data_IF_796243655040
#
_entry.id   IF_796243655040
#
_cell.length_a   1.000
_cell.length_b   1.000
_cell.length_c   1.000
_cell.angle_alpha   90.00
_cell.angle_beta   90.00
_cell.angle_gamma   90.00
#
_symmetry.space_group_name_H-M   'P 1'
#
loop_
_entity.id
_entity.type
_entity.pdbx_description
1 polymer ?
#
# COMPACT_ATOMS: atom_id res chain seq x y z
N UNK A 1 -19.94 13.75 21.39
CA UNK A 1 -20.72 14.21 19.89
C UNK A 1 -19.81 14.44 18.77
N UNK A 2 -19.96 15.85 18.85
CA UNK A 2 -18.87 16.41 18.05
C UNK A 2 -17.36 16.50 17.81
N UNK A 3 -16.69 16.22 18.76
CA UNK A 3 -14.95 15.53 18.65
C UNK A 3 -14.87 14.12 18.08
N UNK A 4 -16.23 13.23 18.51
CA UNK A 4 -15.98 12.11 17.62
C UNK A 4 -16.21 12.48 16.34
N UNK A 5 -17.58 12.88 16.02
CA UNK A 5 -17.59 13.41 14.47
C UNK A 5 -16.75 13.90 13.51
N UNK A 6 -16.18 14.82 14.34
CA UNK A 6 -14.69 15.75 13.94
C UNK A 6 -13.40 14.91 13.63
N UNK A 7 -13.04 13.83 14.49
CA UNK A 7 -12.11 12.71 14.73
C UNK A 7 -12.57 11.55 13.69
N UNK A 8 -13.48 10.90 13.33
CA UNK A 8 -13.72 9.80 12.47
C UNK A 8 -13.64 11.04 10.75
N UNK A 9 -14.09 11.97 11.00
CA UNK A 9 -13.73 13.03 9.16
C UNK A 9 -12.68 12.76 9.26
N UNK A 10 -11.85 13.16 10.41
CA UNK A 10 -10.03 13.82 9.86
C UNK A 10 -9.36 11.86 10.25
N UNK A 11 -9.97 11.19 10.29
CA UNK A 11 -9.17 9.58 10.57
C UNK A 11 -9.47 9.02 8.62
N UNK A 12 -10.50 9.19 8.07
CA UNK A 12 -11.20 8.81 7.08
C UNK A 12 -10.42 9.10 6.07
N UNK A 13 -9.55 10.22 5.62
CA UNK A 13 -9.30 10.53 4.00
C UNK A 13 -7.92 11.47 4.53
N UNK A 14 -6.85 10.69 3.93
CA UNK A 14 -5.53 11.26 3.53
C UNK A 14 -5.38 11.06 2.02
N UNK A 15 -6.34 11.62 0.88
CA UNK A 15 -5.70 11.57 -0.07
C UNK A 15 -6.60 13.02 -0.65
N UNK A 16 -5.49 13.54 -1.19
CA UNK A 16 -5.20 14.72 -2.02
C UNK A 16 -5.96 15.30 -3.41
N UNK A 17 -6.65 14.41 -3.70
CA UNK A 17 -7.42 14.82 -5.12
C UNK A 17 -8.77 15.00 -4.80
N UNK A 18 -9.42 15.38 -4.31
CA UNK A 18 -11.26 16.09 -3.58
C UNK A 18 -11.15 16.40 -2.13
N UNK A 19 -9.82 17.68 -2.21
CA UNK A 19 -9.84 17.47 -0.65
C UNK A 19 -11.14 18.53 0.57
N UNK A 20 -12.06 18.98 -0.43
CA UNK A 20 -12.80 19.74 0.09
C UNK A 20 -14.62 19.18 0.05
N UNK A 21 -14.93 18.61 -0.98
CA UNK A 21 -16.34 17.75 -1.07
C UNK A 21 -17.00 17.12 -0.23
N UNK A 22 -15.55 16.28 -0.04
CA UNK A 22 -16.07 14.85 0.96
C UNK A 22 -16.25 15.24 2.21
N UNK A 23 -15.37 15.69 2.76
CA UNK A 23 -15.36 16.29 4.30
C UNK A 23 -16.21 17.04 4.65
N UNK A 24 -17.06 17.93 3.96
CA UNK A 24 -17.70 19.06 3.65
C UNK A 24 -19.36 18.32 3.52
N UNK A 25 -19.36 17.43 2.88
CA UNK A 25 -20.66 16.37 2.44
C UNK A 25 -20.92 15.22 3.74
N UNK A 26 -19.89 15.07 4.34
CA UNK A 26 -19.81 14.35 5.37
C UNK A 26 -20.39 14.96 6.67
N UNK A 27 -19.85 16.41 6.52
CA UNK A 27 -20.23 16.96 7.71
C UNK A 27 -21.58 16.85 7.83
N UNK A 28 -22.16 18.01 6.92
CA UNK A 28 -23.54 18.21 6.49
C UNK A 28 -24.51 16.90 6.49
N UNK A 29 -23.91 15.43 6.16
CA UNK A 29 -24.71 14.47 6.38
C UNK A 29 -24.72 13.97 7.73
N UNK A 30 -24.13 14.42 8.95
CA UNK A 30 -23.92 13.70 9.93
C UNK A 30 -24.67 14.63 10.99
N UNK A 31 -24.18 16.24 10.42
CA UNK A 31 -24.92 16.73 11.13
C UNK A 31 -26.74 17.31 11.00
N UNK A 32 -26.84 16.44 10.01
CA UNK A 32 -28.43 16.91 10.12
C UNK A 32 -28.80 15.17 10.87
N UNK A 33 -28.47 14.48 10.42
CA UNK A 33 -28.17 12.72 11.57
C UNK A 33 -28.80 13.67 12.76
N UNK A 34 -27.42 14.25 13.37
CA UNK A 34 -27.54 14.40 14.68
C UNK A 34 -28.51 15.55 15.18
N UNK A 35 -29.26 16.52 14.31
CA UNK A 35 -30.11 17.13 14.44
C UNK A 35 -31.44 16.33 14.93
N UNK A 36 -31.91 15.32 13.70
CA UNK A 36 -32.76 14.88 13.55
C UNK A 36 -33.17 14.04 14.80
N UNK A 37 -31.65 13.19 14.97
CA UNK A 37 -32.17 12.44 16.22
C UNK A 37 -32.19 13.30 17.57
N UNK A 38 -31.90 14.36 17.66
CA UNK A 38 -31.87 15.31 18.79
C UNK A 38 -33.02 15.68 18.82
N UNK A 39 -33.61 16.22 17.99
CA UNK A 39 -34.86 16.70 18.08
C UNK A 39 -36.01 15.75 18.30
N UNK A 40 -35.79 14.39 17.56
CA UNK A 40 -36.81 13.35 17.95
C UNK A 40 -37.06 13.26 19.50
N UNK A 41 -35.72 12.68 20.39
CA UNK A 41 -35.76 12.53 22.12
C UNK A 41 -36.58 14.16 22.74
N UNK A 42 -35.80 15.16 22.31
CA UNK A 42 -36.98 15.90 23.22
C UNK A 42 -38.30 15.95 22.72
N UNK A 43 -38.66 16.07 21.67
CA UNK A 43 -40.39 15.92 21.25
C UNK A 43 -40.84 14.64 21.51
N UNK A 44 -40.34 13.56 21.74
CA UNK A 44 -40.74 12.33 22.53
C UNK A 44 -41.38 12.87 24.20
N UNK A 45 -40.06 13.39 24.76
CA UNK A 45 -40.04 13.59 26.15
C UNK A 45 -41.00 14.41 26.48
N UNK A 46 -40.95 15.50 25.95
CA UNK A 46 -41.90 17.23 26.06
C UNK A 46 -43.50 16.69 25.48
N UNK A 47 -43.63 15.64 24.49
CA UNK A 47 -44.75 15.00 24.46
C UNK A 47 -45.89 14.47 25.77
N UNK A 48 -44.31 12.92 25.90
CA UNK A 48 -44.53 12.42 27.14
C UNK A 48 -44.58 12.95 28.76
N UNK A 49 -44.48 14.41 28.84
CA UNK A 49 -44.77 15.33 29.83
C UNK A 49 -46.01 16.16 29.60
N UNK A 50 -46.62 15.98 28.37
CA UNK A 50 -47.92 17.17 28.16
C UNK A 50 -49.12 15.69 28.07
N UNK A 51 -48.82 14.75 28.90
CA UNK A 51 -50.24 13.69 29.10
C UNK A 51 -52.10 14.55 28.26
N UNK A 52 -52.09 15.62 29.55
CA UNK A 52 -53.44 16.50 29.00
C UNK A 52 -53.56 17.58 27.61
N UNK A 53 -52.37 18.17 27.25
CA UNK A 53 -52.47 18.74 26.51
C UNK A 53 -52.52 18.39 24.79
N UNK A 54 -53.93 17.88 24.67
CA UNK A 54 -53.63 17.36 23.13
C UNK A 54 -53.48 18.12 22.04
N UNK A 55 -53.33 19.47 22.01
CA UNK A 55 -53.72 20.51 20.82
C UNK A 55 -51.87 20.92 20.65
N UNK A 56 -51.60 21.00 22.02
CA UNK A 56 -50.12 21.96 22.00
C UNK A 56 -49.31 20.61 21.02
N UNK A 57 -49.31 19.06 22.05
CA UNK A 57 -48.98 18.08 21.40
C UNK A 57 -48.71 17.72 19.95
N UNK A 58 -49.83 18.25 19.26
CA UNK A 58 -50.42 18.00 18.02
C UNK A 58 -49.53 18.94 17.17
N UNK A 59 -49.23 20.49 17.84
CA UNK A 59 -49.09 21.64 17.18
C UNK A 59 -47.39 21.09 17.24
N UNK A 60 -46.71 20.52 17.81
CA UNK A 60 -45.29 20.37 18.23
C UNK A 60 -44.76 19.25 17.26
N UNK A 61 -45.24 17.82 17.38
CA UNK A 61 -45.47 16.74 16.84
C UNK A 61 -45.70 17.65 14.74
N UNK A 62 -46.68 18.02 14.17
CA UNK A 62 -46.79 18.82 13.05
C UNK A 62 -45.44 19.68 13.13
N UNK A 63 -44.74 20.44 13.41
CA UNK A 63 -43.75 21.30 13.32
C UNK A 63 -42.42 20.43 13.49
N UNK A 64 -42.05 19.52 14.24
CA UNK A 64 -41.09 18.22 14.26
C UNK A 64 -40.89 17.36 12.67
N UNK A 65 -42.68 17.07 12.39
CA UNK A 65 -42.48 16.49 11.39
C UNK A 65 -41.93 17.12 9.58
N UNK A 66 -42.30 18.69 9.63
CA UNK A 66 -41.69 19.30 8.71
C UNK A 66 -40.34 19.57 8.66
N UNK A 67 -39.58 20.09 10.31
CA UNK A 67 -38.06 19.39 10.23
C UNK A 67 -37.69 18.76 9.68
N UNK A 68 -38.02 17.24 10.08
CA UNK A 68 -37.68 15.92 9.33
C UNK A 68 -37.61 16.09 7.75
N UNK A 69 -38.49 16.39 7.84
CA UNK A 69 -38.44 16.29 5.78
C UNK A 69 -37.54 16.51 5.32
N UNK A 70 -37.09 18.21 5.92
CA UNK A 70 -35.96 18.86 5.43
C UNK A 70 -34.83 17.78 5.91
N UNK A 71 -34.27 17.68 6.82
CA UNK A 71 -33.87 17.06 7.38
C UNK A 71 -33.04 15.94 6.74
N UNK A 72 -34.54 14.85 6.64
CA UNK A 72 -34.32 13.91 6.01
C UNK A 72 -34.09 14.12 4.26
N UNK A 73 -34.07 15.63 3.42
CA UNK A 73 -34.06 15.27 2.27
C UNK A 73 -32.47 15.37 2.03
N UNK A 74 -31.74 16.36 3.20
CA UNK A 74 -30.59 17.00 3.36
C UNK A 74 -29.47 15.52 3.31
N UNK A 75 -29.94 14.56 4.34
CA UNK A 75 -29.09 13.24 4.39
C UNK A 75 -29.21 12.52 3.29
N UNK A 76 -30.33 12.39 2.61
CA UNK A 76 -30.67 11.66 1.50
C UNK A 76 -29.61 12.23 0.11
N UNK A 77 -30.00 13.94 -0.13
CA UNK A 77 -29.13 14.37 -1.13
C UNK A 77 -27.92 14.35 -0.79
N UNK A 78 -26.77 14.90 -0.16
CA UNK A 78 -25.47 14.38 0.85
C UNK A 78 -25.32 12.84 0.26
N UNK A 79 -26.08 11.70 0.54
CA UNK A 79 -25.74 10.63 0.53
C UNK A 79 -25.91 10.24 -0.95
N UNK A 80 -26.62 10.60 -1.81
CA UNK A 80 -26.52 10.33 -3.38
C UNK A 80 -24.98 11.00 -3.75
N UNK A 81 -24.77 12.24 -3.81
CA UNK A 81 -24.02 13.06 -4.28
C UNK A 81 -22.56 12.41 -3.73
N UNK A 82 -22.24 11.70 -2.32
CA UNK A 82 -21.42 11.08 -1.99
C UNK A 82 -21.48 9.43 -3.10
N UNK A 83 -22.24 8.86 -3.35
CA UNK A 83 -22.42 7.53 -3.86
C UNK A 83 -22.17 7.74 -5.14
N UNK A 84 -22.06 9.08 -6.29
CA UNK A 84 -22.29 9.00 -7.32
C UNK A 84 -20.29 9.35 -7.75
N UNK A 85 -19.82 10.01 -6.26
CA UNK A 85 -18.37 11.11 -6.50
C UNK A 85 -17.46 9.83 -6.47
N UNK A 86 -18.08 8.66 -5.46
CA UNK A 86 -17.09 7.64 -5.47
C UNK A 86 -17.12 6.49 -6.14
N UNK A 87 -18.51 6.02 -6.97
CA UNK A 87 -18.56 4.86 -7.79
C UNK A 87 -18.46 5.18 -9.03
N UNK A 88 -18.06 4.33 -10.20
CA UNK A 88 -18.76 4.07 -11.05
C UNK A 88 -19.21 3.52 -11.30
N UNK A 89 -20.48 4.26 -12.32
CA UNK A 89 -21.85 3.14 -12.40
C UNK A 89 -21.61 1.69 -12.71
N UNK A 90 -20.58 1.24 -13.22
CA UNK A 90 -20.55 -0.12 -13.46
C UNK A 90 -20.18 -1.24 -12.75
N UNK A 91 -19.76 -1.11 -11.25
CA UNK A 91 -19.21 -1.80 -10.32
C UNK A 91 -20.33 -1.58 -8.92
N UNK A 92 -21.51 -1.36 -9.19
CA UNK A 92 -22.63 -1.55 -8.55
C UNK A 92 -23.39 -2.64 -8.12
N UNK A 93 -23.18 -3.03 -9.09
CA UNK A 93 -24.25 -4.70 -8.69
C UNK A 93 -23.15 -5.72 -8.83
N UNK A 94 -21.82 -5.63 -9.11
CA UNK A 94 -20.91 -6.63 -9.15
C UNK A 94 -19.84 -6.77 -8.00
N UNK A 95 -19.84 -5.41 -7.10
CA UNK A 95 -18.88 -5.81 -5.91
C UNK A 95 -19.50 -5.61 -4.81
N UNK A 96 -19.12 -5.63 -3.50
CA UNK A 96 -19.42 -5.95 -2.29
C UNK A 96 -19.97 -4.69 -1.80
N UNK A 97 -19.08 -3.71 -2.46
CA UNK A 97 -19.32 -2.28 -2.08
C UNK A 97 -20.72 -1.74 -2.43
N UNK A 98 -20.84 -2.09 -3.68
CA UNK A 98 -22.00 -1.62 -4.72
C UNK A 98 -23.26 -2.56 -3.64
N UNK A 99 -23.33 -3.74 -3.42
CA UNK A 99 -24.57 -4.51 -2.37
C UNK A 99 -24.71 -3.71 -1.35
N UNK A 100 -23.79 -3.41 -0.68
CA UNK A 100 -23.89 -2.71 0.09
C UNK A 100 -25.10 -1.33 0.25
N UNK A 101 -24.33 -0.74 -0.33
CA UNK A 101 -24.86 0.65 -0.94
C UNK A 101 -26.16 0.57 -1.14
N UNK A 102 -26.74 -0.51 -2.21
CA UNK A 102 -27.96 -1.00 -2.34
C UNK A 102 -28.93 -1.01 -1.51
N UNK A 103 -28.39 -2.02 -0.40
CA UNK A 103 -28.59 -2.22 1.35
C UNK A 103 -29.19 -0.86 2.08
N UNK A 104 -28.57 -0.06 1.59
CA UNK A 104 -28.29 1.44 2.39
C UNK A 104 -29.40 2.59 1.48
N UNK A 105 -29.37 1.98 0.09
CA UNK A 105 -30.90 2.76 -0.73
C UNK A 105 -31.88 2.04 -0.12
N UNK A 106 -32.14 0.76 -0.21
CA UNK A 106 -33.54 0.14 0.02
C UNK A 106 -33.94 0.61 1.69
N UNK A 107 -32.85 0.47 2.80
CA UNK A 107 -33.16 1.13 3.71
C UNK A 107 -33.88 2.72 3.68
N UNK A 108 -33.19 3.37 3.06
CA UNK A 108 -33.61 4.64 3.14
C UNK A 108 -35.35 4.77 2.69
N UNK A 109 -35.04 4.20 1.31
CA UNK A 109 -36.36 3.93 1.07
C UNK A 109 -37.61 3.75 1.83
N UNK A 110 -37.34 2.33 2.14
CA UNK A 110 -38.11 1.40 3.32
C UNK A 110 -38.66 2.91 4.27
N UNK A 111 -37.74 3.96 5.05
CA UNK A 111 -37.96 5.01 6.40
C UNK A 111 -38.47 5.81 5.55
N UNK A 112 -38.53 6.10 3.92
CA UNK A 112 -39.23 7.69 3.54
C UNK A 112 -40.55 6.87 3.47
N UNK A 113 -40.62 5.93 2.80
CA UNK A 113 -42.60 5.59 2.60
C UNK A 113 -43.25 5.09 3.90
N UNK A 114 -42.20 4.78 5.04
CA UNK A 114 -43.00 4.88 6.71
C UNK A 114 -43.32 6.47 7.19
N UNK A 115 -42.33 7.14 6.33
CA UNK A 115 -42.91 8.66 6.97
C UNK A 115 -43.61 9.49 6.16
N UNK A 116 -44.00 8.89 5.25
CA UNK A 116 -45.03 9.28 4.03
C UNK A 116 -46.56 8.66 4.29
N UNK A 117 -46.84 7.53 4.77
CA UNK A 117 -47.63 6.77 4.79
C UNK A 117 -48.20 7.10 6.66
N UNK A 118 -47.24 7.89 7.38
CA UNK A 118 -47.42 8.77 8.70
C UNK A 118 -48.11 9.97 8.19
N UNK A 119 -47.55 10.63 7.75
CA UNK A 119 -47.92 11.72 7.15
C UNK A 119 -49.37 11.80 6.48
N UNK A 120 -49.80 10.66 5.59
CA UNK A 120 -51.05 10.67 5.31
C UNK A 120 -51.78 10.12 6.48
N UNK A 121 -51.81 9.15 7.11
CA UNK A 121 -52.96 9.17 8.22
C UNK A 121 -53.26 10.07 9.42
N UNK A 122 -52.14 11.01 9.45
CA UNK A 122 -51.90 11.88 10.40
C UNK A 122 -52.88 13.35 9.26
N UNK A 123 -52.92 13.45 8.31
CA UNK A 123 -54.01 14.39 7.50
C UNK A 123 -55.20 13.41 7.40
N UNK A 124 -55.54 12.61 7.34
CA UNK A 124 -56.77 11.81 7.01
C UNK A 124 -57.41 11.77 8.21
N UNK A 125 -57.09 11.60 9.67
CA UNK A 125 -57.77 11.88 10.59
C UNK A 125 -57.83 12.68 12.00
N UNK A 126 -58.76 14.09 11.45
CA UNK A 126 -58.75 15.35 12.66
C UNK A 126 -59.72 14.36 13.78
N UNK A 127 -59.17 14.35 15.00
CA UNK A 127 -59.86 14.06 16.07
C UNK A 127 -59.21 12.77 16.94
N UNK A 128 -58.51 11.92 16.60
CA UNK A 128 -57.86 10.91 18.00
C UNK A 128 -56.64 11.11 17.83
N UNK A 129 -55.82 11.64 18.59
CA UNK A 129 -54.05 11.58 18.98
C UNK A 129 -53.77 10.04 18.95
N UNK A 130 -52.49 9.70 17.66
CA UNK A 130 -52.62 8.14 17.44
C UNK A 130 -50.81 8.24 18.26
N UNK A 131 -51.17 7.73 19.38
CA UNK A 131 -49.71 7.88 20.47
C UNK A 131 -48.86 6.68 20.06
N UNK A 132 -49.99 5.60 19.87
CA UNK A 132 -49.08 4.26 19.54
C UNK A 132 -48.31 4.30 17.77
N UNK A 133 -48.87 4.45 16.87
CA UNK A 133 -47.96 4.72 15.71
C UNK A 133 -46.98 5.51 15.69
N UNK A 134 -46.86 6.34 16.32
CA UNK A 134 -45.76 7.59 16.66
C UNK A 134 -44.37 7.00 16.71
N UNK A 135 -44.83 6.17 18.16
CA UNK A 135 -43.41 5.19 18.80
C UNK A 135 -43.02 4.34 17.74
N UNK A 136 -44.09 3.83 17.28
CA UNK A 136 -43.37 2.54 16.14
C UNK A 136 -42.92 3.34 14.98
N UNK A 137 -43.23 4.24 14.60
CA UNK A 137 -42.01 5.24 13.48
C UNK A 137 -40.86 5.77 14.13
N UNK A 138 -41.02 5.94 15.57
CA UNK A 138 -39.52 6.92 16.20
C UNK A 138 -38.78 5.57 16.25
N UNK A 139 -39.36 4.37 16.83
CA UNK A 139 -38.83 3.07 16.51
C UNK A 139 -38.04 2.66 15.48
N UNK A 140 -38.75 2.59 14.54
CA UNK A 140 -38.25 2.10 12.84
C UNK A 140 -36.88 3.35 12.19
N UNK A 141 -37.37 4.80 12.69
CA UNK A 141 -36.21 5.20 12.29
C UNK A 141 -34.72 4.91 13.26
N UNK A 142 -34.95 4.60 14.19
CA UNK A 142 -33.96 4.75 15.23
C UNK A 142 -32.91 3.33 14.75
N UNK A 143 -33.84 2.23 14.32
CA UNK A 143 -33.20 1.15 13.87
C UNK A 143 -32.82 1.07 12.55
N UNK A 144 -33.35 1.99 11.78
CA UNK A 144 -32.71 2.91 9.97
C UNK A 144 -31.51 3.14 10.59
N UNK A 145 -31.45 4.34 11.70
CA UNK A 145 -30.20 5.14 11.89
C UNK A 145 -29.05 3.42 12.42
N UNK A 146 -29.93 3.20 13.32
CA UNK A 146 -28.67 1.93 14.32
C UNK A 146 -28.01 1.27 13.19
N UNK A 147 -28.47 0.60 11.92
CA UNK A 147 -28.69 -0.25 10.73
C UNK A 147 -27.81 0.44 9.73
N UNK A 148 -27.91 1.87 9.60
CA UNK A 148 -27.00 2.87 8.83
C UNK A 148 -25.34 2.98 9.19
N UNK A 149 -25.16 3.52 10.82
CA UNK A 149 -24.37 3.25 11.37
C UNK A 149 -23.41 2.20 11.66
N UNK A 150 -24.25 1.20 11.82
CA UNK A 150 -23.61 0.10 11.76
C UNK A 150 -22.89 -0.44 10.47
N UNK A 151 -23.59 -0.77 9.51
CA UNK A 151 -23.13 -0.35 7.97
C UNK A 151 -21.81 0.49 7.69
N UNK A 152 -22.26 1.35 8.27
CA UNK A 152 -20.62 2.89 7.76
C UNK A 152 -19.93 2.20 8.64
N UNK A 153 -19.85 1.75 10.02
CA UNK A 153 -18.77 1.22 10.95
C UNK A 153 -18.28 -0.10 10.29
N UNK A 154 -18.99 -1.12 9.59
CA UNK A 154 -18.47 -2.14 8.93
C UNK A 154 -17.97 -1.86 7.83
N UNK A 155 -16.65 -1.66 7.91
CA UNK A 155 -15.59 -0.89 6.44
C UNK A 155 -16.15 -2.51 5.64
N UNK A 156 -16.31 -1.97 4.42
CA UNK A 156 -16.56 -2.63 3.53
C UNK A 156 -15.46 -3.84 3.36
N UNK A 157 -15.58 -5.12 2.94
CA UNK A 157 -14.38 -5.86 2.34
C UNK A 157 -13.57 -5.42 1.76
N UNK A 158 -12.41 -5.41 2.16
CA UNK A 158 -11.23 -4.26 1.08
C UNK A 158 -11.50 -5.84 0.20
N UNK A 159 -11.36 -5.41 -0.91
CA UNK A 159 -11.14 -5.62 -2.28
C UNK A 159 -9.84 -6.64 -2.51
N UNK A 160 -9.97 -7.78 -1.91
CA UNK A 160 -8.23 -8.11 -1.49
C UNK A 160 -7.23 -7.95 -3.16
N UNK A 161 -7.89 -7.46 -4.54
CA UNK A 161 -7.01 -7.63 -5.44
C UNK A 161 -7.05 -5.65 -6.37
N UNK A 162 -7.65 -5.18 -5.18
CA UNK A 162 -7.49 -3.64 -5.50
C UNK A 162 -5.75 -2.85 -5.39
N UNK A 163 -5.16 -2.53 -6.24
CA UNK A 163 -4.09 -1.77 -6.06
C UNK A 163 -4.12 -0.62 -4.86
N UNK A 164 -2.80 -1.04 -3.89
CA UNK A 164 -3.42 -0.14 -2.79
C UNK A 164 -2.52 1.35 -3.40
N UNK A 165 -2.25 2.12 -1.92
CA UNK A 165 -2.16 3.03 -2.84
C UNK A 165 -0.18 3.18 -2.30
N UNK A 166 -0.13 2.81 -1.91
CA UNK A 166 1.17 2.67 -1.50
C UNK A 166 1.69 1.69 -1.31
N UNK A 167 3.19 0.86 -1.34
CA UNK A 167 3.89 -0.41 -0.73
C UNK A 167 3.59 0.08 0.89
N UNK A 168 3.41 -1.45 1.69
CA UNK A 168 3.23 -1.99 3.03
C UNK A 168 4.39 -1.64 3.79
N UNK A 169 4.75 -1.17 4.90
CA UNK A 169 6.07 -0.97 6.11
C UNK A 169 6.41 -2.74 5.67
N UNK A 170 7.79 -2.45 5.44
CA UNK A 170 8.56 -4.23 5.48
C UNK A 170 8.68 -4.33 7.30
N UNK A 171 8.19 -5.75 7.49
CA UNK A 171 8.04 -6.09 8.65
C UNK A 171 9.54 -6.84 9.38
N UNK A 172 10.31 -6.44 10.35
CA UNK A 172 11.99 -6.89 10.60
C UNK A 172 12.40 -7.09 9.64
N UNK A 173 14.21 -7.86 9.97
CA UNK A 173 14.82 -7.92 8.94
C UNK A 173 14.52 -8.24 7.59
N UNK A 174 15.07 -7.60 6.99
CA UNK A 174 14.86 -7.72 5.25
C UNK A 174 16.25 -8.37 4.12
N UNK A 175 15.88 -9.24 3.57
CA UNK A 175 16.61 -9.73 2.37
C UNK A 175 16.53 -9.32 1.19
N UNK A 176 17.04 -8.03 0.59
CA UNK A 176 17.43 -7.30 -0.55
C UNK A 176 17.75 -7.78 -1.61
N UNK A 177 17.51 -7.90 -2.82
CA UNK A 177 17.91 -8.72 -3.86
C UNK A 177 17.80 -7.79 -4.91
N UNK A 178 18.79 -7.63 -6.08
CA UNK A 178 18.27 -6.88 -7.27
C UNK A 178 18.41 -7.90 -8.47
N UNK A 179 17.98 -7.18 -9.81
CA UNK A 179 18.26 -7.73 -11.31
C UNK A 179 17.71 -6.91 -11.98
N UNK A 180 17.85 -7.43 -13.38
CA UNK A 180 17.53 -6.51 -14.49
C UNK A 180 17.17 -7.22 -15.40
N UNK A 181 15.97 -7.17 -15.91
CA UNK A 181 15.50 -7.51 -16.98
C UNK A 181 15.13 -6.68 -18.22
N UNK A 182 16.06 -6.96 -19.16
CA UNK A 182 16.45 -6.05 -20.56
C UNK A 182 16.95 -4.72 -20.10
N UNK A 183 15.91 -3.73 -20.37
CA UNK A 183 16.31 -2.28 -19.93
C UNK A 183 15.51 -2.34 -18.72
N UNK A 184 14.69 -3.27 -17.70
CA UNK A 184 13.52 -2.93 -16.56
C UNK A 184 14.50 -3.57 -15.41
N UNK A 185 14.89 -2.33 -14.33
CA UNK A 185 15.58 -2.44 -13.47
C UNK A 185 14.19 -3.53 -12.42
N UNK A 186 15.35 -4.50 -11.60
CA UNK A 186 14.15 -5.17 -10.82
C UNK A 186 14.66 -5.00 -8.99
N UNK A 187 13.97 -4.52 -8.12
CA UNK A 187 14.40 -4.50 -6.85
C UNK A 187 13.67 -5.39 -5.71
N UNK A 188 13.87 -5.76 -5.03
CA UNK A 188 13.21 -6.88 -3.82
C UNK A 188 13.86 -6.67 -2.57
N UNK A 189 12.22 -6.51 -2.01
CA UNK A 189 12.71 -6.66 -0.18
C UNK A 189 11.91 -7.38 0.21
N UNK A 190 12.48 -8.62 0.53
CA UNK A 190 11.86 -9.75 1.14
C UNK A 190 11.62 -9.46 2.61
N UNK A 191 10.36 -9.25 3.43
CA UNK A 191 10.61 -9.54 4.91
C UNK A 191 9.73 -10.58 4.84
N UNK A 192 9.24 -10.34 6.76
CA UNK A 192 8.45 -11.48 7.29
C UNK A 192 6.74 -11.55 6.64
N UNK A 193 6.47 -12.37 6.35
CA UNK A 193 5.00 -12.65 5.87
C UNK A 193 4.87 -11.57 4.59
N UNK A 194 5.67 -11.10 3.61
CA UNK A 194 5.89 -10.58 2.41
C UNK A 194 7.43 -10.50 1.70
N UNK A 195 6.41 -10.21 0.56
CA UNK A 195 7.45 -10.11 -0.91
C UNK A 195 7.07 -8.56 -1.35
N UNK A 196 7.95 -7.62 -1.60
CA UNK A 196 7.75 -6.54 -2.38
C UNK A 196 8.79 -6.37 -3.47
N UNK A 197 8.34 -6.13 -4.72
CA UNK A 197 8.73 -5.65 -5.86
C UNK A 197 8.96 -4.13 -6.09
N UNK A 198 10.05 -3.51 -6.79
CA UNK A 198 9.68 -2.66 -7.78
C UNK A 198 9.97 -2.07 -8.39
N UNK A 199 9.68 -1.84 -9.89
CA UNK A 199 10.64 -1.87 -10.71
C UNK A 199 10.61 -0.64 -11.35
N UNK A 200 11.52 -0.17 -12.11
CA UNK A 200 12.40 0.63 -12.86
C UNK A 200 12.65 0.72 -14.27
N UNK A 201 12.11 1.82 -15.10
CA UNK A 201 12.41 1.67 -16.18
C UNK A 201 13.02 3.32 -16.33
N UNK A 202 13.31 3.67 -17.77
CA UNK A 202 14.02 4.80 -17.92
C UNK A 202 12.87 5.65 -18.44
N UNK A 203 13.12 7.36 -17.82
CA UNK A 203 11.75 8.24 -17.88
C UNK A 203 11.91 8.73 -19.19
N UNK A 204 11.11 8.48 -19.95
CA UNK A 204 10.59 9.51 -21.20
C UNK A 204 9.43 10.06 -21.02
N UNK A 205 9.22 11.58 -21.07
CA UNK A 205 7.51 12.11 -20.70
C UNK A 205 7.38 12.15 -19.69
N UNK A 206 5.63 12.62 -19.53
CA UNK A 206 5.57 12.29 -17.88
C UNK A 206 5.04 10.87 -17.09
N UNK A 207 6.26 10.91 -15.65
CA UNK A 207 6.14 9.32 -14.75
C UNK A 207 4.94 9.19 -14.40
N UNK A 208 3.48 9.71 -15.00
CA UNK A 208 2.55 9.08 -14.66
C UNK A 208 2.09 8.13 -16.04
N UNK A 209 2.32 8.57 -17.11
CA UNK A 209 1.75 7.81 -18.46
C UNK A 209 2.90 6.28 -18.38
N UNK A 210 3.78 6.15 -17.46
CA UNK A 210 4.38 4.54 -17.29
C UNK A 210 3.55 3.84 -16.90
N UNK A 211 3.23 2.57 -17.78
CA UNK A 211 2.71 1.50 -17.11
C UNK A 211 3.60 0.13 -17.04
N UNK A 212 3.50 -0.12 -15.55
CA UNK A 212 4.61 -1.60 -15.51
C UNK A 212 3.57 -3.04 -15.04
N UNK A 213 4.09 -3.87 -15.63
CA UNK A 213 3.71 -4.92 -15.92
C UNK A 213 4.44 -6.23 -15.22
N UNK A 214 4.41 -6.70 -14.33
CA UNK A 214 5.02 -8.24 -13.69
C UNK A 214 3.92 -9.35 -13.50
N UNK A 215 5.00 -10.71 -13.39
CA UNK A 215 4.55 -11.85 -13.16
C UNK A 215 5.61 -12.43 -12.75
N UNK A 216 5.65 -13.16 -11.66
CA UNK A 216 6.42 -13.71 -10.57
C UNK A 216 5.79 -15.19 -10.27
N UNK A 217 7.15 -16.17 -10.18
CA UNK A 217 6.82 -17.79 -9.87
C UNK A 217 7.98 -17.96 -8.98
N UNK A 218 7.39 -17.99 -7.83
CA UNK A 218 8.55 -18.73 -6.74
C UNK A 218 8.34 -20.53 -6.72
N UNK A 219 9.87 -20.77 -6.87
CA UNK A 219 10.87 -21.81 -6.35
C UNK A 219 11.05 -21.96 -4.74
N UNK A 220 10.32 -22.76 -4.21
CA UNK A 220 10.64 -22.60 -2.63
C UNK A 220 11.99 -23.69 -2.46
N UNK A 221 12.79 -23.67 -1.65
CA UNK A 221 14.03 -24.18 -1.61
C UNK A 221 14.11 -25.93 -1.64
N UNK A 222 13.05 -26.68 -1.65
CA UNK A 222 12.11 -27.58 -2.18
C UNK A 222 12.40 -28.12 -3.60
N UNK A 223 12.30 -26.65 -4.20
CA UNK A 223 11.80 -27.09 -6.01
C UNK A 223 10.65 -26.52 -6.16
N UNK A 224 9.39 -26.87 -5.10
CA UNK A 224 7.80 -26.49 -5.49
C UNK A 224 7.60 -25.15 -6.00
N UNK A 225 7.21 -25.32 -7.23
CA UNK A 225 6.93 -24.07 -7.65
C UNK A 225 5.37 -23.69 -8.01
N UNK A 226 5.22 -21.84 -7.55
CA UNK A 226 3.85 -21.26 -7.02
C UNK A 226 3.77 -19.84 -8.03
N UNK A 227 2.67 -19.31 -9.06
CA UNK A 227 3.19 -18.33 -9.27
C UNK A 227 2.26 -17.70 -8.03
N UNK A 228 2.54 -16.34 -8.24
CA UNK A 228 2.78 -15.57 -6.85
C UNK A 228 1.56 -14.57 -7.26
N UNK A 229 0.39 -14.45 -6.55
CA UNK A 229 -0.37 -13.33 -6.92
C UNK A 229 -0.40 -11.98 -6.25
N UNK A 230 0.56 -10.92 -7.41
CA UNK A 230 0.97 -9.74 -7.02
C UNK A 230 -0.25 -8.84 -6.87
N UNK A 231 -0.19 -8.27 -6.25
CA UNK A 231 -1.09 -6.52 -6.06
C UNK A 231 -0.35 -5.23 -6.24
N UNK A 232 -0.73 -4.01 -7.27
CA UNK A 232 0.01 -3.08 -7.56
C UNK A 232 -0.23 -2.38 -6.08
N UNK A 233 1.17 -1.29 -5.80
CA UNK A 233 1.61 -0.99 -4.33
C UNK A 233 1.70 0.97 -4.74
N UNK A 234 1.79 0.97 -6.33
CA UNK A 234 2.24 2.62 -6.56
C UNK A 234 2.62 2.25 -7.93
N UNK A 235 2.96 3.13 -8.66
CA UNK A 235 3.84 3.11 -9.72
C UNK A 235 4.77 2.16 -10.05
N UNK A 236 5.11 0.91 -10.59
CA UNK A 236 6.16 0.40 -10.49
C UNK A 236 6.33 -0.44 -9.37
N UNK A 237 5.22 -0.83 -8.56
CA UNK A 237 5.06 -1.22 -7.31
C UNK A 237 4.34 -2.70 -7.10
N UNK A 238 5.00 -3.90 -6.68
CA UNK A 238 4.33 -5.00 -6.43
C UNK A 238 4.38 -5.73 -5.42
N UNK A 239 3.04 -6.07 -4.75
CA UNK A 239 3.22 -6.56 -3.60
C UNK A 239 2.63 -7.90 -3.01
N UNK A 240 3.11 -9.11 -2.38
CA UNK A 240 2.56 -10.48 -2.67
C UNK A 240 2.44 -10.84 -0.82
N UNK A 241 1.66 -11.04 0.11
CA UNK A 241 1.95 -11.52 1.00
C UNK A 241 2.62 -13.04 0.81
N UNK A 242 3.64 -13.35 1.61
CA UNK A 242 4.10 -14.68 1.81
C UNK A 242 4.80 -15.04 2.53
N UNK A 243 4.42 -16.48 2.63
CA UNK A 243 5.69 -17.21 3.89
C UNK A 243 6.58 -18.04 3.54
N UNK A 244 7.91 -17.36 3.99
CA UNK A 244 9.23 -18.00 3.79
C UNK A 244 9.44 -19.38 4.35
N UNK A 245 9.87 -20.25 3.50
CA UNK A 245 10.56 -21.54 4.16
C UNK A 245 12.14 -21.20 4.33
N UNK A 246 12.74 -21.85 5.32
CA UNK A 246 13.90 -21.65 5.59
C UNK A 246 14.74 -22.38 5.06
N UNK A 247 15.84 -21.60 3.67
CA UNK A 247 16.74 -22.00 2.90
C UNK A 247 16.24 -20.38 1.91
N UNK A 248 16.94 -21.33 0.84
CA UNK A 248 17.31 -20.53 -0.78
C UNK A 248 15.77 -20.72 -1.74
N UNK A 249 15.03 -19.36 -1.89
CA UNK A 249 14.13 -19.88 -2.35
C UNK A 249 14.52 -18.71 -4.25
N UNK A 250 13.71 -19.48 -5.15
CA UNK A 250 14.66 -18.56 -6.49
C UNK A 250 13.04 -18.10 -6.85
N UNK A 251 13.47 -16.86 -7.54
CA UNK A 251 12.08 -16.19 -8.45
C UNK A 251 12.66 -15.95 -9.26
N UNK A 252 11.57 -16.07 -10.29
CA UNK A 252 11.40 -16.12 -11.84
C UNK A 252 10.43 -14.57 -11.91
N UNK A 253 11.00 -13.83 -12.21
CA UNK A 253 9.81 -12.63 -12.45
C UNK A 253 9.83 -12.26 -14.40
N UNK A 254 8.89 -12.12 -15.00
CA UNK A 254 8.66 -11.40 -15.82
C UNK A 254 8.27 -9.74 -15.89
N UNK A 255 8.88 -8.96 -16.38
CA UNK A 255 8.77 -7.69 -16.39
C UNK A 255 8.62 -6.81 -17.58
N UNK A 256 7.56 -6.07 -17.65
CA UNK A 256 7.63 -5.07 -18.84
C UNK A 256 7.47 -4.04 -18.30
N UNK A 257 7.29 -2.55 -19.45
CA UNK A 257 7.46 -1.14 -18.80
C UNK A 257 7.08 -0.40 -19.98
N UNK A 258 5.88 -0.65 -20.14
CA UNK A 258 5.54 0.22 -21.71
C UNK A 258 5.59 -0.81 -22.89
N UNK A 259 5.52 -0.43 -23.77
CA UNK A 259 6.06 -0.72 -25.61
C UNK A 259 7.33 -0.38 -25.58
N UNK A 260 8.00 1.01 -25.04
CA UNK A 260 8.88 1.53 -25.69
C UNK A 260 10.18 0.78 -25.11
N UNK A 261 10.53 -0.10 -23.60
CA UNK A 261 11.14 -0.60 -22.63
C UNK A 261 11.35 -2.34 -22.99
N UNK A 262 12.78 -2.23 -23.42
CA UNK A 262 12.96 -4.05 -23.80
C UNK A 262 12.80 -4.30 -21.75
N UNK A 263 11.45 -5.27 -22.11
CA UNK A 263 11.41 -5.93 -20.83
C UNK A 263 11.87 -7.35 -21.57
N UNK A 264 11.68 -8.37 -20.03
CA UNK A 264 12.05 -9.66 -20.06
C UNK A 264 11.83 -10.59 -18.77
N UNK A 265 12.48 -11.61 -18.97
CA UNK A 265 12.28 -12.63 -18.11
C UNK A 265 13.61 -12.32 -17.20
N UNK A 266 13.99 -12.56 -15.57
CA UNK A 266 15.18 -12.29 -14.81
C UNK A 266 14.87 -13.22 -13.82
N UNK A 267 15.86 -13.66 -13.25
CA UNK A 267 15.89 -14.57 -11.57
C UNK A 267 16.55 -14.07 -10.81
N UNK A 268 15.76 -13.93 -9.73
CA UNK A 268 16.88 -13.74 -8.55
C UNK A 268 16.84 -14.51 -7.28
N UNK A 269 17.80 -15.04 -6.74
CA UNK A 269 17.93 -15.38 -5.39
C UNK A 269 17.23 -14.79 -3.98
N UNK A 270 16.03 -15.50 -2.66
CA UNK A 270 16.23 -14.99 -1.69
C UNK A 270 16.40 -16.02 -1.00
N UNK A 271 17.40 -15.85 -0.04
CA UNK A 271 18.18 -16.46 0.70
C UNK A 271 17.37 -15.96 2.35
N UNK A 272 16.36 -17.15 2.99
CA UNK A 272 15.26 -16.83 4.05
C UNK A 272 16.21 -17.61 5.70
N UNK A 273 15.79 -16.73 6.58
CA UNK A 273 16.07 -16.41 7.41
C UNK A 273 17.24 -14.98 6.82
N UNK A 274 16.58 -13.43 7.24
CA UNK A 274 17.52 -12.38 7.25
C UNK A 274 18.39 -12.32 8.47
N UNK A 275 19.55 -12.31 7.69
CA UNK A 275 20.74 -12.72 9.07
C UNK A 275 21.12 -11.30 8.89
N UNK A 276 21.04 -9.70 9.59
CA UNK A 276 21.62 -8.26 10.07
C UNK A 276 23.48 -9.01 10.16
N UNK A 277 24.02 -7.93 9.94
CA UNK A 277 25.49 -8.15 10.20
C UNK A 277 26.31 -7.27 9.45
N UNK A 278 25.75 -6.02 10.23
CA UNK A 278 26.78 -4.56 10.10
C UNK A 278 28.27 -4.55 10.37
N UNK A 279 28.45 -5.74 11.29
CA UNK A 279 29.77 -5.88 11.90
C UNK A 279 30.97 -6.56 10.60
N UNK A 280 30.13 -7.28 10.11
CA UNK A 280 31.02 -7.81 8.72
C UNK A 280 30.85 -6.84 7.63
N UNK A 281 30.21 -5.98 7.24
CA UNK A 281 30.26 -4.67 6.30
C UNK A 281 31.56 -3.56 6.82
N UNK A 282 31.49 -3.37 8.02
CA UNK A 282 32.36 -2.61 8.81
C UNK A 282 33.74 -3.60 8.45
N UNK A 283 33.88 -4.27 8.96
CA UNK A 283 34.93 -5.31 8.59
C UNK A 283 35.53 -5.22 7.33
N UNK A 284 34.63 -5.48 6.06
CA UNK A 284 34.91 -5.52 4.64
C UNK A 284 35.59 -4.15 4.39
N UNK A 285 34.59 -3.03 4.83
CA UNK A 285 35.15 -1.44 4.48
C UNK A 285 36.92 -1.60 5.18
N UNK A 286 37.09 -1.88 6.36
CA UNK A 286 38.05 -1.58 6.89
C UNK A 286 39.66 -2.64 6.47
N UNK A 287 38.91 -3.45 5.91
CA UNK A 287 39.81 -4.48 4.89
C UNK A 287 40.69 -3.92 3.81
N UNK A 288 39.09 -3.69 2.56
CA UNK A 288 39.17 -3.18 1.35
C UNK A 288 40.02 -1.24 1.67
N UNK A 289 39.99 -0.30 2.94
CA UNK A 289 40.61 0.69 3.26
C UNK A 289 42.28 0.63 3.11
N UNK A 290 42.63 -1.40 3.31
CA UNK A 290 44.11 -1.25 3.76
C UNK A 290 44.94 -1.80 2.23
N UNK A 291 43.70 -2.40 0.87
CA UNK A 291 43.90 -3.22 0.08
C UNK A 291 44.93 -1.91 -0.65
N UNK A 292 46.21 -2.25 -1.04
CA UNK A 292 47.42 -0.96 -1.81
C UNK A 292 46.45 -0.80 -3.16
N UNK A 293 46.95 -1.99 -3.89
CA UNK A 293 46.14 -1.67 -5.52
C UNK A 293 45.56 -3.08 -5.33
N UNK A 294 44.59 -3.03 -6.65
CA UNK A 294 43.89 -4.12 -7.47
C UNK A 294 43.26 -3.75 -8.49
N UNK A 295 43.14 -5.01 -9.47
CA UNK A 295 42.88 -4.78 -10.98
C UNK A 295 41.30 -4.88 -10.50
N UNK A 296 40.34 -3.77 -10.92
CA UNK A 296 38.89 -4.02 -11.27
C UNK A 296 38.20 -4.53 -12.44
N UNK A 297 37.87 -5.98 -12.65
CA UNK A 297 37.45 -5.99 -13.40
C UNK A 297 35.48 -5.74 -13.85
N UNK A 298 35.44 -4.69 -14.66
CA UNK A 298 33.93 -4.10 -13.97
C UNK A 298 33.04 -4.79 -15.60
N UNK A 299 31.82 -5.25 -15.48
CA UNK A 299 31.39 -5.27 -16.87
C UNK A 299 29.65 -4.32 -16.16
N UNK A 300 29.33 -3.46 -17.46
CA UNK A 300 28.13 -2.54 -16.99
C UNK A 300 27.32 -2.21 -17.84
N UNK A 301 25.90 -2.80 -17.61
CA UNK A 301 25.10 -2.85 -18.92
C UNK A 301 23.63 -2.89 -18.51
N UNK A 302 23.07 -1.75 -19.70
CA UNK A 302 21.76 -1.22 -19.33
C UNK A 302 20.34 -1.79 -20.06
N UNK A 303 21.15 -2.73 -20.93
CA UNK A 303 20.32 -3.89 -21.36
C UNK A 303 20.47 -5.28 -21.41
N UNK A 304 19.83 -5.99 -20.52
CA UNK A 304 20.47 -7.48 -20.22
C UNK A 304 19.74 -8.30 -21.53
N UNK A 305 19.38 -7.92 -22.12
CA UNK A 305 19.23 -8.82 -23.42
C UNK A 305 20.49 -8.60 -24.16
N UNK A 306 21.39 -7.44 -24.56
CA UNK A 306 21.90 -7.54 -25.68
C UNK A 306 23.91 -8.08 -24.44
N UNK A 307 23.50 -8.43 -23.36
CA UNK A 307 24.26 -9.30 -22.50
C UNK A 307 24.89 -8.05 -21.66
N UNK A 308 26.72 -8.24 -20.97
CA UNK A 308 26.23 -7.43 -19.70
C UNK A 308 27.00 -6.44 -19.65
N UNK A 309 27.42 -5.91 -21.26
CA UNK A 309 28.42 -5.12 -21.50
C UNK A 309 29.93 -5.17 -21.97
N UNK A 310 30.71 -4.45 -21.93
CA UNK A 310 31.94 -4.45 -22.29
C UNK A 310 32.98 -4.47 -21.07
N UNK A 311 33.90 -5.28 -21.00
CA UNK A 311 34.76 -5.32 -19.88
C UNK A 311 35.70 -4.10 -20.07
N UNK A 312 35.89 -3.39 -18.56
CA UNK A 312 36.48 -1.90 -18.20
C UNK A 312 37.28 -3.34 -17.46
N UNK A 313 38.87 -2.56 -17.38
CA UNK A 313 40.23 -2.92 -16.59
C UNK A 313 40.71 -1.89 -15.74
N UNK A 314 40.54 -1.58 -14.46
CA UNK A 314 40.58 -0.56 -13.62
C UNK A 314 41.95 -0.84 -12.94
N UNK A 315 43.07 -0.40 -12.74
CA UNK A 315 43.54 -0.29 -11.80
C UNK A 315 43.47 0.79 -10.42
N UNK A 316 43.40 0.53 -9.84
CA UNK A 316 42.59 1.04 -8.40
C UNK A 316 43.19 0.69 -6.69
N UNK A 317 43.33 1.32 -5.98
CA UNK A 317 43.48 1.51 -4.43
C UNK A 317 42.16 1.12 -4.05
N UNK A 318 41.98 0.69 -3.01
CA UNK A 318 40.76 0.19 -2.10
C UNK A 318 40.35 1.47 -1.62
N UNK A 319 41.09 2.31 -1.39
CA UNK A 319 40.40 3.93 -0.79
C UNK A 319 39.95 4.87 -1.99
N UNK A 320 40.79 4.91 -3.15
CA UNK A 320 39.45 5.49 -3.99
C UNK A 320 38.48 4.49 -4.69
N UNK A 321 38.55 3.11 -4.62
CA UNK A 321 37.04 2.12 -5.11
C UNK A 321 36.15 2.56 -3.90
N UNK A 322 36.42 2.47 -2.65
CA UNK A 322 35.25 3.19 -1.70
C UNK A 322 35.00 4.68 -1.52
N UNK A 323 35.44 5.21 -2.36
CA UNK A 323 34.84 6.58 -2.64
C UNK A 323 33.96 6.82 -2.98
N UNK A 324 33.87 5.72 -4.43
CA UNK A 324 32.92 5.90 -5.00
C UNK A 324 31.96 4.81 -4.84
N UNK A 325 31.77 4.21 -3.96
CA UNK A 325 30.77 3.06 -3.25
C UNK A 325 30.05 3.86 -1.87
N UNK A 326 28.65 3.49 -2.32
CA UNK A 326 27.21 3.91 -1.32
C UNK A 326 27.61 3.48 -0.04
N UNK A 327 28.26 2.07 0.43
CA UNK A 327 28.83 1.61 1.72
C UNK A 327 30.05 1.74 2.19
N UNK A 328 31.19 2.77 1.56
CA UNK A 328 31.97 3.43 1.78
C UNK A 328 32.78 3.94 3.21
N UNK A 329 31.66 4.25 3.58
CA UNK A 329 31.83 4.61 5.02
C UNK A 329 31.86 3.36 6.01
N UNK A 330 31.24 2.46 5.65
CA UNK A 330 30.61 0.78 6.58
C UNK A 330 29.44 0.97 6.74
N UNK A 331 28.28 1.44 6.14
CA UNK A 331 27.36 1.74 6.83
C UNK A 331 26.02 1.37 5.30
N UNK A 332 25.24 0.87 5.70
CA UNK A 332 24.13 0.58 4.80
C UNK A 332 22.91 0.49 5.24
N UNK A 333 21.54 1.15 4.57
CA UNK A 333 20.13 0.94 5.67
C UNK A 333 19.49 -0.67 5.52
N UNK A 334 20.07 -1.20 4.99
CA UNK A 334 19.51 -2.75 4.81
C UNK A 334 20.99 -3.16 4.85
N UNK A 335 21.04 -4.55 5.73
CA UNK A 335 22.48 -5.19 5.51
C UNK A 335 21.65 -6.95 6.06
N UNK A 336 22.27 -7.74 5.32
CA UNK A 336 21.89 -9.22 5.53
C UNK A 336 23.13 -9.90 4.96
N UNK A 337 23.66 -11.09 5.97
CA UNK A 337 24.52 -12.09 5.36
C UNK A 337 23.82 -12.88 4.89
N UNK A 338 24.70 -13.29 3.81
CA UNK A 338 23.70 -14.33 3.05
C UNK A 338 24.88 -15.62 3.53
N UNK A 339 24.17 -17.21 3.30
CA UNK A 339 25.21 -18.12 3.08
C UNK A 339 26.65 -18.09 2.29
N UNK A 340 27.76 -18.56 3.44
CA UNK A 340 28.93 -18.60 2.54
C UNK A 340 28.79 -20.00 1.15
N UNK A 341 29.11 -19.24 0.32
CA UNK A 341 29.67 -19.90 -0.64
C UNK A 341 30.85 -20.25 -1.06
N UNK A 342 31.18 -21.34 -1.35
CA UNK A 342 32.57 -22.02 -1.87
C UNK A 342 33.69 -21.37 -0.74
N UNK A 343 33.22 -21.48 0.58
CA UNK A 343 34.11 -20.72 1.64
C UNK A 343 34.05 -19.38 1.64
N UNK A 344 33.25 -18.77 0.64
CA UNK A 344 33.41 -17.05 0.82
C UNK A 344 32.32 -16.61 1.38
N UNK A 345 32.70 -15.83 1.95
CA UNK A 345 31.56 -14.63 2.97
C UNK A 345 30.56 -13.95 2.56
N UNK A 346 29.16 -13.91 2.34
CA UNK A 346 28.53 -13.01 1.56
C UNK A 346 27.49 -11.81 2.15
N UNK A 347 27.44 -10.80 1.80
CA UNK A 347 26.65 -9.55 1.86
C UNK A 347 25.52 -9.21 1.38
N UNK A 348 24.15 -9.41 1.09
CA UNK A 348 23.21 -8.01 0.40
C UNK A 348 23.17 -6.92 1.72
N UNK A 349 23.36 -5.74 0.67
CA UNK A 349 22.76 -4.73 1.07
C UNK A 349 21.79 -4.06 -0.32
N UNK A 350 21.18 -3.03 0.66
CA UNK A 350 20.18 -2.40 -0.20
C UNK A 350 20.46 -0.68 0.21
N UNK A 351 19.96 0.23 -0.50
CA UNK A 351 19.61 1.51 -0.06
C UNK A 351 18.44 1.61 -1.12
N UNK A 352 17.12 1.68 -0.56
CA UNK A 352 15.76 1.62 -1.23
C UNK A 352 14.98 3.23 -1.27
N UNK A 353 15.96 3.77 -0.87
CA UNK A 353 15.41 5.28 -1.68
C UNK A 353 16.18 5.68 -2.95
N UNK A 354 17.08 4.98 -3.01
CA UNK A 354 17.55 5.26 -4.73
C UNK A 354 17.61 3.83 -5.18
N UNK A 355 16.47 2.72 -5.03
CA UNK A 355 16.54 1.35 -5.75
C UNK A 355 17.95 1.01 -6.05
N UNK A 356 18.67 0.94 -5.54
CA UNK A 356 19.96 0.36 -5.30
C UNK A 356 20.20 -1.06 -4.43
N UNK A 357 20.53 -2.08 -4.98
CA UNK A 357 21.11 -3.02 -4.25
C UNK A 357 21.98 -3.96 -4.71
N UNK A 358 23.08 -4.70 -3.68
CA UNK A 358 24.28 -4.91 -3.76
C UNK A 358 24.54 -6.06 -3.36
N UNK A 359 25.21 -7.16 -3.52
CA UNK A 359 25.79 -8.47 -3.57
C UNK A 359 27.03 -8.75 -3.00
N UNK A 360 27.83 -8.88 -2.20
CA UNK A 360 29.34 -8.65 -2.33
C UNK A 360 29.80 -10.42 -1.56
N UNK A 361 30.78 -10.44 -2.61
CA UNK A 361 31.03 -11.78 -2.35
C UNK A 361 32.97 -11.67 -1.36
N UNK A 362 32.97 -12.46 -0.85
CA UNK A 362 34.36 -11.78 0.18
C UNK A 362 35.12 -12.74 0.55
N UNK A 363 36.49 -12.51 0.44
CA UNK A 363 37.55 -13.35 0.86
C UNK A 363 37.63 -13.67 2.13
N UNK A 364 38.75 -14.14 2.76
CA UNK A 364 38.95 -14.92 4.07
C UNK A 364 39.14 -13.61 5.25
N UNK A 365 40.01 -12.35 4.21
CA UNK A 365 40.51 -11.71 4.89
C UNK A 365 39.52 -10.63 5.33
N UNK A 366 38.43 -10.41 4.44
CA UNK A 366 37.30 -9.67 4.16
C UNK A 366 37.79 -8.66 3.11
N UNK A 367 38.09 -9.03 2.31
CA UNK A 367 38.22 -8.29 0.93
C UNK A 367 37.26 -8.16 -0.35
N UNK A 368 36.89 -7.93 -0.91
CA UNK A 368 35.60 -7.88 -1.68
C UNK A 368 36.55 -8.77 -3.31
N UNK A 369 35.73 -9.87 -3.09
CA UNK A 369 36.08 -10.91 -4.49
C UNK A 369 35.47 -10.38 -5.94
N UNK A 370 33.86 -10.32 -5.64
CA UNK A 370 33.12 -10.52 -6.62
C UNK A 370 31.99 -9.04 -5.59
N UNK A 371 31.63 -8.37 -7.24
CA UNK A 371 30.55 -7.43 -6.55
C UNK A 371 29.18 -7.31 -7.59
N UNK A 372 27.80 -7.45 -7.33
CA UNK A 372 26.89 -7.56 -8.08
C UNK A 372 26.14 -6.23 -7.36
N UNK A 373 26.49 -4.77 -8.37
CA UNK A 373 24.95 -3.69 -8.49
C UNK A 373 24.23 -3.23 -8.82
N UNK A 374 22.61 -3.63 -8.47
CA UNK A 374 21.34 -3.49 -9.32
C UNK A 374 21.34 -2.29 -9.10
N UNK A 375 21.20 -1.32 -9.69
CA UNK A 375 21.09 0.42 -10.14
C UNK A 375 19.55 0.53 -10.60
N UNK A 376 18.69 1.52 -10.42
CA UNK A 376 17.79 1.99 -11.26
C UNK A 376 17.65 2.05 -12.75
N UNK A 377 18.87 2.77 -13.37
CA UNK A 377 19.24 1.98 -14.46
C UNK A 377 20.50 1.16 -15.22
N UNK A 378 20.67 0.61 -14.77
CA UNK A 378 22.02 -0.32 -14.97
C UNK A 378 22.57 -1.23 -13.82
N UNK A 379 23.26 -2.21 -14.74
CA UNK A 379 23.67 -3.81 -13.45
C UNK A 379 25.63 -3.73 -13.76
N UNK A 380 25.68 -3.71 -12.62
CA UNK A 380 27.45 -3.44 -12.62
C UNK A 380 27.57 -4.84 -12.38
N UNK A 381 28.58 -5.74 -12.74
CA UNK A 381 29.02 -7.05 -12.21
C UNK A 381 30.97 -6.87 -12.10
N UNK A 382 31.25 -6.76 -10.50
CA UNK A 382 32.52 -6.84 -10.78
C UNK A 382 33.14 -7.30 -10.24
N UNK A 383 34.91 -8.43 -10.55
CA UNK A 383 35.42 -8.63 -10.02
C UNK A 383 36.71 -7.90 -9.56
N UNK A 384 37.28 -8.77 -8.51
CA UNK A 384 38.35 -7.94 -8.27
C UNK A 384 39.72 -8.80 -7.62
N UNK A 385 40.51 -8.59 -8.96
CA UNK A 385 42.09 -9.11 -8.75
C UNK A 385 42.91 -8.82 -7.88
N UNK A 386 43.29 -9.47 -6.87
CA UNK A 386 44.55 -8.53 -5.88
C UNK A 386 46.21 -8.96 -6.65
N UNK A 387 47.14 -8.41 -6.45
CA UNK A 387 48.34 -9.01 -6.92
C UNK A 387 48.65 -10.42 -5.77
N UNK A 388 49.24 -10.96 -6.20
CA UNK A 388 49.82 -12.13 -5.20
C UNK A 388 51.07 -11.70 -3.86
N UNK A 389 51.13 -11.72 -3.22
CA UNK A 389 52.09 -11.59 -2.03
C UNK A 389 53.39 -12.13 -2.31
N UNK A 390 54.32 -11.50 -3.54
CA UNK A 390 55.36 -12.05 -3.81
C UNK A 390 55.77 -11.16 -5.21
N UNK A 391 54.66 -10.50 -5.34
CA UNK A 391 55.24 -9.18 -6.75
C UNK A 391 55.83 -8.00 -6.61
N UNK A 392 55.83 -7.47 -5.52
CA UNK A 392 56.88 -6.25 -5.33
C UNK A 392 58.11 -6.15 -5.37
N UNK A 393 58.91 -7.18 -6.17
CA UNK A 393 60.39 -7.45 -6.16
C UNK A 393 61.06 -7.31 -7.57
N UNK A 394 59.88 -6.90 -8.88
CA UNK A 394 60.81 -7.04 -10.18
C UNK A 394 60.15 -5.67 -11.02
N UNK A 395 61.02 -4.63 -10.20
CA UNK A 395 60.78 -2.90 -11.68
C UNK A 395 62.47 -3.53 -12.62
N UNK A 396 61.84 -3.87 -13.80
CA UNK A 396 62.91 -3.67 -14.80
C UNK A 396 63.30 -2.59 -15.22
#
# INVERSE_FOLDING_TARGET
>A
MAAVVVAEALRAHPQAEQAVAGPVLTFIHLAAAALWLGALVQVLRTTAGWRGEQAAARGLLSAYARLAAWLFAAVVTTGVIAALLLVPLGDVFTTTYGQVLLAKIALVAGAAALAYLARRRLHAAPGRLPYRPARVEASALIVVLAVSATLTVLRAPADANRPLSFAPPTTGPVVPAGTRAGEIGISTRASTGQLIVELTAPQVGNPDDQSYGLSATLADPRGTRRALKLRGCGTGCFYTPLTWREGTSHLTLTASAGEEWAGGRAGLAITWPARPDAALLRGTVAAMKKAPRFTLHELVTSNTTLGLGDLKQLPITGKEFLAAEPYGSGTAPVITRLPDDNGHRRLALAYPAEHTQLDLTLDETGRILHETLTAPNHLVTRTFVYPETGEEGHEH
#
